data_IF_928935187335
#
_entry.id   IF_928935187335
#
_cell.length_a   1.000
_cell.length_b   1.000
_cell.length_c   1.000
_cell.angle_alpha   90.00
_cell.angle_beta   90.00
_cell.angle_gamma   90.00
#
_symmetry.space_group_name_H-M   'P 1'
#
loop_
_entity.id
_entity.type
_entity.pdbx_description
1 polymer ?
#
# COMPACT_ATOMS: atom_id res chain seq x y z
N UNK A 1 14.89 18.87 -33.35
CA UNK A 1 13.92 19.84 -32.87
C UNK A 1 13.27 19.16 -31.65
N UNK A 2 13.22 18.98 -30.28
CA UNK A 2 13.21 18.24 -29.33
C UNK A 2 11.43 18.88 -28.97
N UNK A 3 10.60 18.19 -29.29
CA UNK A 3 9.16 18.44 -29.03
C UNK A 3 9.18 18.72 -27.68
N UNK A 4 8.56 20.08 -26.85
CA UNK A 4 8.17 20.64 -25.82
C UNK A 4 7.28 20.01 -25.51
N UNK A 5 7.25 19.20 -24.55
CA UNK A 5 6.16 18.27 -23.31
C UNK A 5 5.59 19.09 -22.14
N UNK A 6 4.51 19.43 -22.39
CA UNK A 6 3.92 20.35 -21.11
C UNK A 6 3.90 22.03 -21.22
N UNK A 7 5.33 21.80 -22.33
CA UNK A 7 5.60 23.24 -22.09
C UNK A 7 7.40 23.12 -21.10
N UNK A 8 7.99 22.00 -20.78
CA UNK A 8 9.15 21.44 -19.55
C UNK A 8 9.94 20.83 -20.57
N UNK A 9 11.31 21.14 -20.40
CA UNK A 9 11.83 20.21 -20.69
C UNK A 9 13.63 20.75 -20.08
N UNK A 10 14.50 19.49 -19.95
CA UNK A 10 15.34 19.62 -18.92
C UNK A 10 15.41 19.58 -17.21
N UNK A 11 15.96 21.05 -16.92
CA UNK A 11 15.56 20.84 -15.37
C UNK A 11 14.94 20.97 -14.68
N UNK A 12 13.74 21.54 -15.35
CA UNK A 12 12.11 21.71 -14.69
C UNK A 12 11.23 20.70 -14.95
N UNK A 13 11.72 19.40 -15.71
CA UNK A 13 11.17 18.21 -15.78
C UNK A 13 11.86 17.21 -14.79
N UNK A 14 12.87 17.65 -14.18
CA UNK A 14 13.56 16.62 -13.86
C UNK A 14 13.15 16.96 -12.21
N UNK A 15 13.05 18.41 -12.06
CA UNK A 15 12.34 19.01 -10.59
C UNK A 15 11.31 18.59 -10.76
N UNK A 16 10.47 18.60 -10.93
CA UNK A 16 8.79 18.27 -11.24
C UNK A 16 8.66 16.47 -11.44
N UNK A 17 9.20 15.76 -11.59
CA UNK A 17 9.33 13.82 -11.39
C UNK A 17 9.87 14.05 -10.06
N UNK A 18 11.14 14.90 -9.28
CA UNK A 18 11.33 14.61 -8.11
C UNK A 18 10.54 14.94 -6.90
N UNK A 19 9.74 16.29 -7.28
CA UNK A 19 8.30 16.77 -6.71
C UNK A 19 7.78 15.41 -6.42
N UNK A 20 7.12 14.86 -7.42
CA UNK A 20 6.38 14.13 -7.47
C UNK A 20 6.60 12.87 -6.76
N UNK A 21 7.33 12.07 -6.89
CA UNK A 21 8.23 11.13 -6.82
C UNK A 21 8.13 11.09 -4.93
N UNK A 22 8.74 12.59 -4.44
CA UNK A 22 8.73 12.80 -3.32
C UNK A 22 7.28 13.13 -2.47
N UNK A 23 6.34 13.19 -3.14
CA UNK A 23 4.68 13.29 -2.62
C UNK A 23 4.50 11.13 -2.96
N UNK A 24 5.38 10.56 -3.38
CA UNK A 24 4.38 9.18 -3.82
C UNK A 24 5.55 8.44 -2.19
N UNK A 25 6.44 8.71 -1.85
CA UNK A 25 7.08 8.09 -0.80
C UNK A 25 6.16 9.21 0.33
N UNK A 26 5.74 10.02 0.52
CA UNK A 26 5.26 10.45 1.90
C UNK A 26 3.95 9.97 2.12
N UNK A 27 3.23 9.71 0.73
CA UNK A 27 1.93 8.95 0.45
C UNK A 27 2.06 7.31 1.39
N UNK A 28 3.30 6.83 0.52
CA UNK A 28 3.80 5.72 1.22
C UNK A 28 4.12 5.42 2.61
N UNK A 29 4.56 6.32 3.34
CA UNK A 29 4.83 6.28 5.22
C UNK A 29 3.61 6.92 5.29
N UNK A 30 2.20 7.64 4.65
CA UNK A 30 1.24 8.00 5.47
C UNK A 30 0.22 6.75 5.48
N UNK A 31 0.24 6.16 4.47
CA UNK A 31 -0.37 4.07 4.06
C UNK A 31 0.19 3.72 5.53
N UNK A 32 1.54 3.40 5.49
CA UNK A 32 2.06 2.68 6.96
C UNK A 32 1.90 3.15 8.03
N UNK A 33 1.45 4.33 8.22
CA UNK A 33 1.46 5.46 9.71
C UNK A 33 -0.53 5.22 10.30
N UNK A 34 -1.29 5.63 8.83
CA UNK A 34 -2.41 5.36 8.90
C UNK A 34 -2.62 3.41 9.41
N UNK A 35 -2.08 2.77 8.95
CA UNK A 35 -2.15 1.31 9.48
C UNK A 35 -2.41 1.01 10.76
N UNK A 36 -0.99 1.46 11.11
CA UNK A 36 -1.08 1.15 12.72
C UNK A 36 -2.23 2.01 13.94
N UNK A 37 -2.60 3.18 13.30
CA UNK A 37 -3.40 3.50 13.65
C UNK A 37 -4.89 3.03 13.68
N UNK A 38 -5.19 2.06 12.48
CA UNK A 38 -6.26 1.87 12.14
C UNK A 38 -6.78 0.34 13.24
N UNK A 39 -5.30 -0.40 12.72
CA UNK A 39 -5.26 -1.79 13.50
C UNK A 39 -5.71 -1.57 15.31
N UNK A 40 -5.45 0.20 15.58
CA UNK A 40 -6.14 0.08 17.30
C UNK A 40 -7.40 0.39 17.57
N UNK A 41 -8.04 0.44 16.80
CA UNK A 41 -9.44 1.27 16.42
C UNK A 41 -10.43 0.20 16.42
N UNK A 42 -11.37 0.45 18.13
CA UNK A 42 -12.65 -0.51 17.95
C UNK A 42 -13.37 -0.71 16.84
N UNK A 43 -13.68 0.31 15.91
CA UNK A 43 -14.68 -0.26 14.74
C UNK A 43 -13.95 -0.94 13.82
N UNK A 44 -12.80 -0.90 13.53
CA UNK A 44 -11.99 -1.83 12.87
C UNK A 44 -11.47 -3.47 13.76
N UNK A 45 -11.46 -3.15 14.64
CA UNK A 45 -11.64 -4.27 15.56
C UNK A 45 -12.25 -5.40 15.63
N UNK A 46 -14.29 -4.35 15.24
CA UNK A 46 -15.40 -4.64 15.57
C UNK A 46 -15.75 -5.59 14.29
N UNK A 47 -14.84 -5.49 12.81
CA UNK A 47 -14.96 -5.85 11.61
C UNK A 47 -13.99 -7.34 11.75
N UNK A 48 -12.97 -7.08 12.18
CA UNK A 48 -11.29 -8.14 11.73
C UNK A 48 -11.13 -8.41 13.53
N UNK A 49 -12.21 -8.97 14.16
CA UNK A 49 -11.42 -9.53 15.82
C UNK A 49 -10.64 -10.64 15.96
N UNK A 50 -9.97 -11.25 14.78
CA UNK A 50 -9.15 -12.38 14.33
C UNK A 50 -7.72 -11.58 14.31
N UNK A 51 -7.60 -10.48 14.36
CA UNK A 51 -6.40 -9.19 14.16
C UNK A 51 -6.31 -8.71 14.77
N UNK A 52 -7.13 -8.43 15.77
CA UNK A 52 -6.90 -7.22 16.82
C UNK A 52 -6.16 -7.81 17.91
N UNK A 53 -5.30 -6.71 17.82
CA UNK A 53 -4.30 -6.34 18.86
C UNK A 53 -4.94 -5.49 20.25
N UNK A 54 -5.86 -5.11 20.24
CA UNK A 54 -6.03 -4.83 21.46
C UNK A 54 -8.00 -4.10 21.89
N UNK A 55 -8.40 -4.50 23.27
CA UNK A 55 -10.11 -4.23 23.68
C UNK A 55 -10.30 -5.40 24.77
N UNK A 56 -11.40 -5.48 24.71
CA UNK A 56 -11.59 -6.23 26.15
C UNK A 56 -11.62 -7.66 25.85
N UNK A 57 -11.84 -7.81 23.84
CA UNK A 57 -11.84 -9.16 23.52
C UNK A 57 -10.04 -10.08 23.67
N UNK A 58 -9.01 -8.89 23.67
CA UNK A 58 -8.08 -9.34 23.19
C UNK A 58 -7.58 -9.46 24.57
N UNK A 59 -7.89 -8.79 25.72
CA UNK A 59 -7.11 -8.90 26.90
C UNK A 59 -7.43 -9.71 27.79
N UNK A 60 -8.94 -10.71 26.94
CA UNK A 60 -9.70 -11.76 27.81
C UNK A 60 -9.06 -13.28 27.29
N UNK A 61 -7.89 -12.64 25.90
CA UNK A 61 -7.42 -14.47 25.36
C UNK A 61 -6.35 -14.57 25.99
N UNK A 62 -5.83 -15.64 26.07
CA UNK A 62 -4.62 -16.48 26.56
C UNK A 62 -3.36 -15.82 25.50
N UNK A 63 -1.87 -15.76 26.69
CA UNK A 63 -0.89 -15.45 26.14
C UNK A 63 -0.50 -16.09 24.66
N UNK A 64 -1.15 -17.25 24.49
CA UNK A 64 -0.87 -17.74 23.14
C UNK A 64 -1.41 -17.35 21.93
N UNK A 65 -2.97 -17.60 22.75
CA UNK A 65 -3.77 -16.59 21.41
C UNK A 65 -3.72 -15.47 20.93
N UNK A 66 -3.07 -14.53 21.62
CA UNK A 66 -2.72 -13.10 21.95
C UNK A 66 -1.20 -13.07 20.67
N UNK A 67 -0.29 -13.67 20.98
CA UNK A 67 0.58 -13.97 20.08
C UNK A 67 0.56 -14.65 18.49
N UNK A 68 -0.90 -15.39 18.60
CA UNK A 68 -1.11 -15.79 16.96
C UNK A 68 -1.86 -14.36 16.35
N UNK A 69 -2.46 -13.91 17.24
CA UNK A 69 -3.20 -13.12 16.48
C UNK A 69 -2.65 -11.35 16.02
N UNK A 70 -0.96 -11.14 16.78
CA UNK A 70 -0.11 -10.66 16.46
C UNK A 70 0.56 -11.11 15.49
N UNK A 71 0.83 -12.42 15.28
CA UNK A 71 1.24 -12.38 14.00
C UNK A 71 0.51 -12.20 12.62
N UNK A 72 -1.24 -12.62 12.74
CA UNK A 72 -1.48 -12.52 11.67
C UNK A 72 -1.34 -11.03 11.63
N UNK A 73 -1.80 -9.81 12.03
CA UNK A 73 -1.61 -8.10 12.06
C UNK A 73 -0.45 -8.67 11.46
N UNK A 74 0.70 -8.77 11.73
CA UNK A 74 2.13 -8.86 11.56
C UNK A 74 2.25 -9.00 9.72
N UNK A 75 1.81 -10.03 9.31
CA UNK A 75 1.43 -10.89 7.89
C UNK A 75 1.23 -9.87 7.21
N UNK A 76 -0.65 -8.94 7.93
CA UNK A 76 -0.92 -8.30 7.25
C UNK A 76 -0.16 -7.05 6.64
N UNK A 77 0.70 -6.35 7.55
CA UNK A 77 1.46 -5.30 7.07
C UNK A 77 2.73 -5.81 6.55
N UNK A 78 2.78 -7.03 6.46
CA UNK A 78 4.15 -7.42 5.85
C UNK A 78 3.73 -7.41 4.60
N UNK A 79 2.64 -8.11 3.99
CA UNK A 79 2.04 -8.10 3.11
C UNK A 79 1.82 -7.14 1.57
N UNK A 80 1.89 -6.24 2.62
CA UNK A 80 1.99 -4.80 1.70
C UNK A 80 3.36 -4.42 1.09
N UNK A 81 4.64 -4.60 2.06
CA UNK A 81 5.57 -4.15 1.92
C UNK A 81 6.06 -5.75 0.80
N UNK A 82 5.55 -6.72 1.00
CA UNK A 82 5.85 -8.00 -0.45
C UNK A 82 5.30 -7.39 -1.77
N UNK A 83 4.16 -6.88 -1.63
CA UNK A 83 3.44 -6.14 -2.72
C UNK A 83 4.45 -5.58 -3.32
N UNK A 84 4.90 -4.36 -2.37
CA UNK A 84 5.78 -3.12 -3.50
C UNK A 84 6.94 -3.82 -4.04
N UNK A 85 7.67 -4.86 -2.78
CA UNK A 85 8.94 -5.49 -3.50
C UNK A 85 8.51 -6.49 -4.78
N UNK A 86 7.58 -7.12 -4.61
CA UNK A 86 7.23 -7.99 -6.13
C UNK A 86 6.60 -6.99 -7.30
N UNK A 87 5.92 -5.48 -7.15
CA UNK A 87 5.94 -4.57 -7.89
C UNK A 87 7.15 -3.88 -8.69
N UNK A 88 8.38 -3.88 -7.74
CA UNK A 88 9.38 -3.15 -8.08
C UNK A 88 10.27 -3.76 -9.19
N UNK A 89 9.87 -4.99 -8.91
CA UNK A 89 10.88 -6.00 -10.05
C UNK A 89 10.03 -5.61 -11.87
N UNK A 90 9.08 -5.81 -11.62
CA UNK A 90 8.20 -5.50 -12.99
C UNK A 90 8.44 -4.54 -13.57
N UNK A 91 8.44 -3.13 -12.67
CA UNK A 91 8.58 -2.05 -13.02
C UNK A 91 10.17 -1.26 -14.10
N UNK A 92 10.83 -2.60 -13.44
CA UNK A 92 12.37 -1.92 -13.80
C UNK A 92 11.87 -2.16 -15.75
N UNK A 93 11.56 -3.59 -16.16
CA UNK A 93 11.47 -3.69 -17.47
C UNK A 93 10.23 -2.62 -18.11
N UNK A 94 9.12 -2.72 -17.47
CA UNK A 94 8.08 -1.60 -18.11
C UNK A 94 8.36 -0.34 -17.80
N UNK A 95 8.99 0.34 -17.09
CA UNK A 95 9.50 1.40 -16.90
C UNK A 95 10.19 1.77 -18.72
N UNK A 96 11.19 0.62 -18.76
CA UNK A 96 11.85 0.51 -20.22
C UNK A 96 11.46 0.99 -21.25
N UNK A 97 10.19 0.09 -21.24
CA UNK A 97 9.55 -0.01 -22.55
C UNK A 97 8.12 0.74 -22.76
N UNK A 98 7.77 1.24 -21.69
CA UNK A 98 6.27 1.93 -22.12
C UNK A 98 6.23 3.29 -21.82
N UNK A 99 7.72 3.83 -21.00
CA UNK A 99 8.23 5.07 -20.62
C UNK A 99 7.11 5.87 -19.39
N UNK A 100 8.26 6.56 -18.62
CA UNK A 100 7.75 6.84 -17.22
C UNK A 100 6.53 7.15 -17.04
N UNK A 101 6.10 8.09 -18.01
CA UNK A 101 4.41 9.01 -17.78
C UNK A 101 3.74 7.65 -18.07
N UNK A 102 3.63 6.37 -18.61
CA UNK A 102 2.24 5.73 -18.80
C UNK A 102 2.72 4.86 -17.67
N UNK A 103 3.96 3.94 -17.57
CA UNK A 103 4.02 3.50 -16.08
C UNK A 103 3.19 4.13 -14.70
N UNK A 104 3.37 5.20 -14.59
CA UNK A 104 2.89 6.35 -13.68
C UNK A 104 1.25 5.94 -13.74
N UNK A 105 0.59 6.03 -14.78
CA UNK A 105 -0.54 5.94 -14.95
C UNK A 105 -0.95 4.43 -14.79
N UNK A 106 -0.48 3.67 -15.18
CA UNK A 106 -0.39 2.37 -15.23
C UNK A 106 -0.66 1.48 -13.39
N UNK A 107 0.26 2.12 -12.81
CA UNK A 107 0.49 2.32 -11.45
C UNK A 107 -0.54 2.82 -10.38
N UNK A 108 -1.12 3.98 -10.92
CA UNK A 108 -2.19 4.51 -10.02
C UNK A 108 -3.59 3.57 -10.32
N UNK A 109 -3.56 3.29 -11.36
CA UNK A 109 -4.48 2.44 -11.90
C UNK A 109 -4.85 1.08 -10.46
N UNK A 110 -3.82 0.59 -10.65
CA UNK A 110 -3.60 -0.22 -10.24
C UNK A 110 -3.86 -0.55 -8.11
N UNK A 111 -3.35 0.76 -7.73
CA UNK A 111 -3.41 1.15 -6.90
C UNK A 111 -4.47 1.40 -6.46
N UNK A 112 -5.72 2.16 -7.21
CA UNK A 112 -7.16 2.35 -7.24
C UNK A 112 -8.05 1.04 -6.69
N UNK A 113 -7.89 0.56 -7.83
CA UNK A 113 -8.24 -1.12 -7.77
C UNK A 113 -8.03 -1.55 -6.47
N UNK A 114 -6.29 -1.79 -6.19
CA UNK A 114 -6.06 -2.62 -4.32
C UNK A 114 -6.95 -1.50 -3.37
N UNK A 115 -6.90 -0.24 -3.80
CA UNK A 115 -7.70 0.35 -2.12
C UNK A 115 -9.28 0.12 -2.29
N UNK A 116 -9.61 -0.32 -3.74
CA UNK A 116 -11.23 -0.56 -3.75
C UNK A 116 -11.71 -2.01 -3.07
N UNK A 117 -10.17 -3.10 -3.15
CA UNK A 117 -10.72 -4.34 -2.67
C UNK A 117 -10.22 -3.84 -0.93
N UNK A 118 -9.67 -3.28 -0.61
CA UNK A 118 -9.67 -2.89 0.64
C UNK A 118 -10.81 -2.26 1.38
N UNK A 119 -11.66 -1.36 0.61
CA UNK A 119 -12.92 -0.39 1.34
C UNK A 119 -13.46 -1.68 1.19
N UNK A 120 -14.06 -2.62 0.30
CA UNK A 120 -15.23 -3.97 0.33
C UNK A 120 -14.78 -4.72 1.32
N UNK A 121 -13.40 -4.86 1.75
CA UNK A 121 -12.90 -6.23 2.66
C UNK A 121 -14.01 -6.62 3.38
N UNK A 122 -14.40 -7.63 3.41
CA UNK A 122 -15.06 -8.41 5.09
C UNK A 122 -14.84 -9.78 5.14
N UNK A 123 -14.09 -9.78 5.04
CA UNK A 123 -12.63 -10.96 5.63
C UNK A 123 -11.11 -10.80 5.38
N UNK A 124 -10.62 -11.51 6.20
CA UNK A 124 -9.01 -11.28 6.19
C UNK A 124 -8.38 -11.23 5.11
N UNK A 125 -8.58 -12.94 4.08
CA UNK A 125 -8.01 -12.68 2.85
C UNK A 125 -7.94 -11.82 1.90
N UNK A 126 -9.24 -11.07 1.93
CA UNK A 126 -9.26 -9.95 1.30
C UNK A 126 -9.04 -9.43 1.11
N UNK A 127 -8.86 -8.41 2.77
CA UNK A 127 -8.03 -7.32 2.94
C UNK A 127 -5.89 -7.70 2.53
N UNK A 128 -5.86 -8.82 2.96
CA UNK A 128 -4.46 -9.28 2.40
C UNK A 128 -4.12 -9.18 1.27
N UNK A 129 -4.92 -9.66 0.42
CA UNK A 129 -4.85 -9.78 -1.20
C UNK A 129 -5.48 -7.91 -1.37
N UNK A 130 -6.29 -7.29 -1.12
CA UNK A 130 -6.23 -5.77 -1.41
C UNK A 130 -4.57 -5.09 -0.97
N UNK A 131 -4.42 -5.38 0.33
CA UNK A 131 -2.83 -4.74 0.64
C UNK A 131 -1.54 -4.76 -0.52
N UNK A 132 -1.83 -6.38 -0.83
CA UNK A 132 -0.43 -6.69 -2.08
C UNK A 132 -0.87 -6.62 -3.10
N UNK A 133 -2.43 -6.13 -3.81
CA UNK A 133 -2.79 -5.31 -4.98
C UNK A 133 -1.97 -3.90 -5.16
N UNK A 134 -2.72 -2.56 -3.68
CA UNK A 134 -2.19 -1.81 -3.39
C UNK A 134 -0.94 -1.47 -3.26
N UNK A 135 -0.15 -2.51 -2.99
CA UNK A 135 1.26 -2.64 -2.81
C UNK A 135 1.90 -2.52 -4.06
N UNK A 136 1.72 -3.54 -4.93
CA UNK A 136 2.07 -3.54 -6.34
C UNK A 136 1.88 -2.72 -7.57
N UNK A 137 1.08 -1.62 -7.17
CA UNK A 137 0.65 -0.71 -7.93
C UNK A 137 1.35 0.88 -7.47
N UNK A 138 2.29 0.13 -6.24
CA UNK A 138 3.13 1.63 -5.90
C UNK A 138 4.67 1.28 -6.26
#
# INVERSE_FOLDING_TARGET
MGRRYLGLQGNALQIAIGVIAGMDFLLFGYDQGVTGGLLTLQSFIKYFPTIATSGAYYDSLTQAEQSTQSTRQGIVVAAYNLGCFAGSIPTIWVGNWLGRRKTIFLGSFIMVIGALLQCTAYQLPQLIVGRLVTGFGK
#
